data_IF_489468684186
#
_entry.id   IF_489468684186
#
_cell.length_a   1.000
_cell.length_b   1.000
_cell.length_c   1.000
_cell.angle_alpha   90.00
_cell.angle_beta   90.00
_cell.angle_gamma   90.00
#
_symmetry.space_group_name_H-M   'P 1'
#
loop_
_entity.id
_entity.type
_entity.pdbx_description
1 polymer ?
#
# COMPACT_ATOMS: atom_id res chain seq x y z
N UNK A 1 -7.75 4.06 3.47
CA UNK A 1 -7.08 3.04 3.17
C UNK A 1 -6.66 2.75 1.82
N UNK A 2 -5.48 2.58 1.16
CA UNK A 2 -4.91 3.02 -0.52
C UNK A 2 -5.35 1.65 -1.10
N UNK A 3 -5.88 1.97 -2.33
CA UNK A 3 -6.81 1.30 -3.46
C UNK A 3 -5.09 0.70 -4.46
N UNK A 4 -4.27 -0.40 -4.39
CA UNK A 4 -3.85 -0.70 -5.53
C UNK A 4 -4.13 -1.70 -6.81
N UNK A 5 -3.76 -1.07 -7.88
CA UNK A 5 -4.40 -2.08 -8.77
C UNK A 5 -3.46 -3.44 -8.83
N UNK A 6 -3.87 -4.49 -9.11
CA UNK A 6 -3.24 -5.86 -9.05
C UNK A 6 -4.52 -7.07 -10.29
N UNK A 7 -3.69 -6.74 -11.24
CA UNK A 7 -4.49 -7.09 -12.46
C UNK A 7 -5.95 -6.83 -12.71
N UNK A 8 -7.20 -7.43 -12.26
CA UNK A 8 -8.43 -7.56 -12.22
C UNK A 8 -8.54 -7.13 -11.02
N UNK A 9 -7.68 -7.19 -9.74
CA UNK A 9 -8.16 -6.37 -8.41
C UNK A 9 -7.55 -5.39 -7.92
N UNK A 10 -8.10 -4.81 -6.54
CA UNK A 10 -7.58 -3.59 -6.02
C UNK A 10 -7.22 -4.09 -4.60
N UNK A 11 -5.88 -4.05 -4.06
CA UNK A 11 -5.78 -4.61 -3.03
C UNK A 11 -5.70 -2.76 -1.98
N UNK A 12 -6.07 -2.64 -0.92
CA UNK A 12 -6.57 -2.12 0.24
C UNK A 12 -5.51 -2.58 1.34
N UNK A 13 -4.32 -1.35 1.46
CA UNK A 13 -3.38 -1.37 2.58
C UNK A 13 -3.89 -0.19 3.10
N UNK A 14 -3.38 -0.17 4.48
CA UNK A 14 -3.26 1.21 5.08
C UNK A 14 -1.94 2.24 5.09
N UNK A 15 -1.99 2.90 5.53
CA UNK A 15 -0.87 4.07 5.15
C UNK A 15 0.29 3.61 5.70
N UNK A 16 0.19 3.40 7.54
CA UNK A 16 0.99 2.56 8.05
C UNK A 16 1.54 0.91 8.53
N UNK A 17 0.66 0.38 7.39
CA UNK A 17 1.56 -0.63 7.00
C UNK A 17 2.37 -0.96 6.06
N UNK A 18 2.75 0.59 5.38
CA UNK A 18 3.58 0.11 3.93
C UNK A 18 4.94 1.16 4.50
N UNK A 19 5.80 0.59 4.38
CA UNK A 19 7.29 0.62 4.31
C UNK A 19 7.76 0.88 3.27
N UNK A 20 8.85 1.64 3.07
CA UNK A 20 9.60 2.36 2.15
C UNK A 20 11.06 1.57 2.31
N UNK A 21 11.13 1.11 1.31
CA UNK A 21 12.42 -0.20 1.11
C UNK A 21 13.22 0.08 0.45
N UNK A 22 14.44 -0.28 -0.07
CA UNK A 22 15.59 -0.69 -0.52
C UNK A 22 15.26 -0.83 -2.28
N UNK A 23 15.08 -2.29 -1.36
CA UNK A 23 14.99 -3.41 -2.52
C UNK A 23 13.33 -4.02 -2.38
N UNK A 24 13.12 -4.56 -3.57
CA UNK A 24 11.80 -5.52 -3.42
C UNK A 24 10.80 -5.61 -3.37
N UNK A 25 10.50 -4.02 -3.57
CA UNK A 25 8.92 -3.74 -3.20
C UNK A 25 8.81 -3.16 -4.35
N UNK A 26 7.47 -2.76 -4.02
CA UNK A 26 6.56 -2.33 -5.61
C UNK A 26 7.03 -0.71 -5.86
N UNK A 27 7.41 -0.25 -7.19
CA UNK A 27 8.01 0.56 -7.70
C UNK A 27 6.44 2.09 -7.39
N UNK A 28 7.64 2.98 -7.18
CA UNK A 28 7.16 4.46 -6.37
C UNK A 28 7.40 5.51 -6.96
N UNK A 29 7.04 6.83 -6.97
CA UNK A 29 7.38 8.11 -7.24
C UNK A 29 6.21 8.88 -6.45
N UNK A 30 7.91 9.51 -5.11
CA UNK A 30 6.71 10.13 -3.74
C UNK A 30 6.64 11.63 -4.94
N UNK A 31 5.75 11.79 -4.70
CA UNK A 31 5.12 13.70 -4.90
C UNK A 31 4.87 14.74 -4.26
N UNK A 32 4.85 14.38 -2.87
CA UNK A 32 4.19 15.16 -2.01
C UNK A 32 5.12 14.58 -0.23
N UNK A 33 5.46 15.05 0.25
CA UNK A 33 6.34 14.56 1.58
C UNK A 33 5.62 15.69 2.59
N UNK A 34 5.19 15.26 4.19
CA UNK A 34 4.29 16.30 4.77
C UNK A 34 5.05 15.68 5.98
N UNK A 35 5.51 16.51 6.92
CA UNK A 35 6.24 16.37 8.32
C UNK A 35 4.82 16.67 9.62
N UNK A 36 4.81 16.09 10.10
CA UNK A 36 3.59 16.22 10.83
C UNK A 36 3.85 16.01 12.01
N UNK A 37 5.44 16.47 12.71
CA UNK A 37 5.78 16.37 14.05
C UNK A 37 6.20 15.00 14.39
N UNK A 38 5.55 14.27 15.21
CA UNK A 38 6.22 12.82 15.17
C UNK A 38 5.68 11.91 14.16
N UNK A 39 4.96 12.02 13.03
CA UNK A 39 5.01 11.26 12.02
C UNK A 39 5.68 12.18 10.68
N UNK A 40 5.55 11.65 9.61
CA UNK A 40 5.67 11.91 8.15
C UNK A 40 4.85 11.33 7.13
N UNK A 41 3.86 11.81 6.79
CA UNK A 41 3.12 11.27 5.37
C UNK A 41 3.68 11.82 3.75
N UNK A 42 3.77 10.47 3.46
CA UNK A 42 4.71 10.36 1.92
C UNK A 42 3.43 9.95 1.09
N UNK A 43 2.92 10.64 -0.10
CA UNK A 43 2.18 10.49 -0.90
C UNK A 43 3.14 10.61 -2.03
N UNK A 44 3.03 8.80 -2.65
CA UNK A 44 3.33 8.14 -3.71
C UNK A 44 2.18 8.09 -4.59
N UNK A 45 3.09 7.48 -5.56
CA UNK A 45 2.07 7.26 -7.27
C UNK A 45 2.58 5.66 -7.62
N UNK A 46 1.65 4.98 -7.69
CA UNK A 46 2.05 3.26 -7.95
C UNK A 46 1.26 3.41 -9.42
N UNK A 47 1.88 3.11 -10.45
CA UNK A 47 0.89 2.68 -11.56
C UNK A 47 -0.04 3.93 -11.75
N UNK A 48 0.25 5.32 -11.81
CA UNK A 48 -0.69 6.23 -11.70
C UNK A 48 -1.72 6.43 -10.71
N UNK A 49 -1.80 6.03 -9.79
CA UNK A 49 -2.73 5.63 -7.99
C UNK A 49 -1.57 6.43 -7.04
N UNK A 50 -2.69 7.05 -6.41
CA UNK A 50 -2.05 7.95 -5.21
C UNK A 50 -2.40 6.70 -4.23
N UNK A 51 -0.73 6.95 -3.45
CA UNK A 51 -0.82 5.81 -1.79
C UNK A 51 0.19 6.40 -1.29
N UNK A 52 -0.50 6.55 0.07
CA UNK A 52 -0.36 7.12 1.34
C UNK A 52 0.73 6.43 1.93
N UNK A 53 1.71 6.53 2.09
CA UNK A 53 2.81 6.01 3.06
C UNK A 53 3.01 6.81 4.95
N UNK A 54 2.31 5.98 5.57
CA UNK A 54 2.66 6.86 7.08
C UNK A 54 3.73 6.43 7.73
N UNK A 55 5.08 7.35 8.06
CA UNK A 55 5.95 7.06 9.01
C UNK A 55 6.12 7.44 10.24
N UNK A 56 6.93 7.02 11.25
CA UNK A 56 7.11 7.40 12.48
C UNK A 56 8.20 8.20 11.99
N UNK A 57 8.66 9.38 12.45
CA UNK A 57 9.71 10.31 12.56
C UNK A 57 9.51 11.32 11.26
N UNK A 58 10.54 11.91 11.23
CA UNK A 58 11.04 12.78 10.25
C UNK A 58 11.52 11.80 8.76
N UNK A 59 11.00 11.95 7.69
CA UNK A 59 11.03 11.13 6.25
C UNK A 59 12.22 12.08 5.54
N UNK A 60 13.62 11.09 5.09
CA UNK A 60 14.34 11.69 4.02
C UNK A 60 13.90 11.75 2.58
N UNK A 61 12.99 11.01 2.51
CA UNK A 61 12.36 11.79 1.19
C UNK A 61 11.81 12.68 0.35
N UNK A 62 11.98 12.88 -0.60
CA UNK A 62 11.61 13.75 -1.41
C UNK A 62 10.99 13.85 -2.61
N UNK A 63 10.11 14.92 -3.00
CA UNK A 63 9.19 15.05 -4.43
C UNK A 63 10.11 14.81 -5.35
N UNK A 64 9.79 13.54 -6.35
CA UNK A 64 10.80 13.37 -7.08
C UNK A 64 11.41 11.90 -7.21
N UNK A 65 11.20 11.51 -5.86
CA UNK A 65 12.36 10.58 -5.60
C UNK A 65 11.55 9.27 -5.64
N UNK A 66 12.38 8.37 -6.60
CA UNK A 66 11.89 6.78 -7.32
C UNK A 66 12.30 5.89 -5.90
N UNK A 67 11.26 5.37 -5.23
CA UNK A 67 11.31 4.74 -4.40
C UNK A 67 10.39 3.03 -4.59
N UNK A 68 10.86 2.01 -3.71
CA UNK A 68 9.64 1.22 -3.75
C UNK A 68 9.23 1.11 -2.48
N UNK A 69 7.98 0.22 -2.14
CA UNK A 69 7.08 0.47 -1.22
C UNK A 69 6.70 -1.25 -0.61
N UNK A 70 7.19 -1.12 0.19
CA UNK A 70 6.71 -3.11 0.68
C UNK A 70 5.52 -2.94 1.83
N UNK A 71 4.87 -3.96 2.06
CA UNK A 71 3.75 -4.24 2.71
C UNK A 71 4.40 -5.95 3.07
N UNK A 72 2.82 -6.02 4.64
CA UNK A 72 3.17 -7.64 4.49
C UNK A 72 1.12 -8.16 4.05
N UNK A 73 1.37 -9.17 3.44
CA UNK A 73 0.59 -9.55 2.25
C UNK A 73 -0.83 -10.10 3.36
N UNK A 74 -0.63 -10.23 4.35
CA UNK A 74 -1.28 -10.68 5.87
C UNK A 74 -2.26 -9.48 5.61
N UNK A 75 -1.72 -8.07 5.47
CA UNK A 75 -2.50 -6.98 5.67
C UNK A 75 -3.38 -6.64 4.42
N UNK A 76 -3.38 -7.32 3.47
CA UNK A 76 -4.01 -6.94 2.60
C UNK A 76 -5.53 -6.88 2.14
N UNK A 77 -6.27 -6.39 1.78
CA UNK A 77 -7.81 -6.55 1.53
C UNK A 77 -8.02 -6.35 0.17
N UNK A 78 -8.93 -7.22 -0.29
CA UNK A 78 -9.09 -7.33 -1.67
C UNK A 78 -10.66 -6.97 -1.86
N UNK A 79 -10.52 -6.34 -3.32
CA UNK A 79 -11.80 -6.16 -3.76
C UNK A 79 -11.99 -6.09 -5.06
N UNK A 80 -12.94 -6.57 -5.90
CA UNK A 80 -12.89 -6.59 -7.13
C UNK A 80 -12.74 -5.30 -7.74
N UNK A 81 -12.20 -5.04 -8.43
CA UNK A 81 -11.99 -3.52 -9.46
C UNK A 81 -12.86 -2.93 -10.11
N UNK A 82 -13.87 -4.40 -11.02
CA UNK A 82 -14.61 -3.89 -11.28
C UNK A 82 -16.49 -3.03 -10.57
N UNK A 83 -16.35 -4.06 -9.47
CA UNK A 83 -17.58 -3.75 -8.92
C UNK A 83 -17.45 -3.16 -7.47
N UNK A 84 -16.11 -2.90 -7.04
CA UNK A 84 -15.74 -2.62 -6.07
C UNK A 84 -16.31 -3.29 -4.72
N UNK A 85 -16.63 -4.46 -5.05
CA UNK A 85 -17.16 -5.43 -3.83
C UNK A 85 -15.94 -5.66 -3.13
N UNK A 86 -15.46 -6.20 -2.12
CA UNK A 86 -14.84 -6.51 -1.39
C UNK A 86 -14.57 -8.36 -1.12
N UNK A 87 -13.18 -8.97 -1.78
CA UNK A 87 -13.23 -10.18 -2.03
C UNK A 87 -12.76 -10.76 -0.43
N UNK A 88 -12.23 -10.26 0.35
CA UNK A 88 -11.41 -10.53 1.58
C UNK A 88 -12.25 -12.02 1.91
N UNK A 89 -13.67 -11.90 2.22
CA UNK A 89 -13.87 -12.92 2.53
C UNK A 89 -13.92 -14.38 2.24
N UNK A 90 -13.55 -14.33 0.66
CA UNK A 90 -13.61 -15.67 -0.17
C UNK A 90 -12.03 -16.04 0.16
N UNK A 91 -10.85 -15.37 0.05
CA UNK A 91 -9.52 -15.70 0.69
C UNK A 91 -9.66 -15.97 1.85
N UNK A 92 -10.58 -15.58 3.19
CA UNK A 92 -10.59 -16.40 4.68
C UNK A 92 -11.04 -17.76 4.18
N UNK A 93 -11.97 -17.78 3.54
CA UNK A 93 -12.47 -19.19 3.69
C UNK A 93 -11.54 -20.10 2.88
N UNK A 94 -11.08 -19.85 1.64
CA UNK A 94 -9.94 -20.41 1.02
C UNK A 94 -8.59 -20.76 1.96
N UNK A 95 -8.25 -20.03 2.75
CA UNK A 95 -7.42 -20.28 3.85
C UNK A 95 -7.87 -21.35 4.72
N UNK A 96 -8.90 -21.22 5.34
CA UNK A 96 -9.60 -22.22 6.31
C UNK A 96 -9.94 -23.57 5.84
N UNK A 97 -10.34 -23.72 4.44
CA UNK A 97 -10.42 -24.65 3.72
C UNK A 97 -9.20 -25.39 3.81
N UNK A 98 -8.02 -24.69 3.53
CA UNK A 98 -6.74 -25.68 3.28
C UNK A 98 -6.14 -25.49 4.83
N UNK A 99 -6.17 -24.96 5.54
CA UNK A 99 -5.90 -24.89 7.27
C UNK A 99 -6.81 -26.01 7.53
N UNK A 100 -7.55 -26.35 7.53
CA UNK A 100 -8.65 -27.31 8.14
C UNK A 100 -8.93 -28.58 7.63
#
# INVERSE_FOLDING_TARGET
MNLIPRGDRLIGIRPELIRIVSQDGHAARVKTVEHLGADSIILCEVEGQPVSVRQDGFSKAHPGDDVRLAWDAVHEHLFDQTSGRRLEQAVDETRRVVSG
#
